data_IF_206303298588
#
_entry.id   IF_206303298588
#
_cell.length_a   1.000
_cell.length_b   1.000
_cell.length_c   1.000
_cell.angle_alpha   90.00
_cell.angle_beta   90.00
_cell.angle_gamma   90.00
#
_symmetry.space_group_name_H-M   'P 1'
#
loop_
_entity.id
_entity.type
_entity.pdbx_description
1 polymer ?
#
# COMPACT_ATOMS: atom_id res chain seq x y z
N UNK A 1 -25.38 -3.43 -12.68
CA UNK A 1 -24.44 -3.46 -11.47
C UNK A 1 -24.88 -3.53 -10.13
N UNK A 2 -25.28 -4.83 -9.72
CA UNK A 2 -25.55 -5.21 -8.27
C UNK A 2 -24.90 -4.48 -6.89
N UNK A 3 -25.92 -2.99 -6.17
CA UNK A 3 -25.54 -2.62 -5.12
C UNK A 3 -24.95 -3.42 -4.29
N UNK A 4 -23.62 -3.76 -3.97
CA UNK A 4 -23.26 -4.94 -3.00
C UNK A 4 -23.59 -3.84 -1.27
N UNK A 5 -24.21 -4.67 -1.24
CA UNK A 5 -25.30 -3.96 0.74
C UNK A 5 -24.01 -4.33 1.88
N UNK A 6 -24.01 -3.06 2.51
CA UNK A 6 -23.15 -3.27 3.45
C UNK A 6 -23.77 -4.51 5.12
N UNK A 7 -22.81 -4.50 5.07
CA UNK A 7 -23.45 -5.59 6.35
C UNK A 7 -22.20 -6.07 7.98
N UNK A 8 -22.76 -6.21 9.06
CA UNK A 8 -21.80 -6.60 10.09
C UNK A 8 -21.64 -8.46 10.05
N UNK A 9 -20.58 -7.94 9.87
CA UNK A 9 -19.16 -9.05 10.02
C UNK A 9 -19.11 -9.72 10.95
N UNK A 10 -19.56 -10.84 12.02
CA UNK A 10 -19.32 -10.97 12.86
C UNK A 10 -17.71 -11.67 13.59
N UNK A 11 -16.53 -10.66 13.65
CA UNK A 11 -14.89 -11.16 13.95
C UNK A 11 -14.53 -11.42 15.03
N UNK A 12 -14.49 -12.69 15.19
CA UNK A 12 -13.50 -12.64 16.63
C UNK A 12 -12.07 -12.43 16.24
N UNK A 13 -11.29 -12.19 17.43
CA UNK A 13 -9.74 -12.15 17.35
C UNK A 13 -9.13 -12.82 16.63
N UNK A 14 -10.02 -14.47 17.18
CA UNK A 14 -8.73 -15.47 17.38
C UNK A 14 -9.06 -16.27 15.26
N UNK A 15 -10.15 -14.95 14.32
CA UNK A 15 -9.91 -15.53 13.24
C UNK A 15 -8.91 -15.37 12.47
N UNK A 16 -8.10 -16.35 12.24
CA UNK A 16 -6.81 -16.70 11.49
C UNK A 16 -6.90 -16.19 9.98
N UNK A 17 -7.89 -16.20 9.69
CA UNK A 17 -8.31 -15.59 8.19
C UNK A 17 -7.83 -13.98 8.29
N UNK A 18 -8.46 -13.25 8.94
CA UNK A 18 -8.39 -12.24 8.51
C UNK A 18 -7.04 -11.47 9.29
N UNK A 19 -6.47 -12.03 10.33
CA UNK A 19 -5.60 -11.32 11.02
C UNK A 19 -4.30 -12.33 11.66
N UNK A 20 -4.15 -12.74 10.62
CA UNK A 20 -2.83 -14.02 10.40
C UNK A 20 -1.49 -13.01 10.40
N UNK A 21 -1.89 -11.70 9.54
CA UNK A 21 -1.01 -10.85 9.42
C UNK A 21 -0.43 -9.58 10.71
N UNK A 22 -1.54 -9.45 11.84
CA UNK A 22 -1.66 -9.11 12.17
C UNK A 22 -0.22 -8.44 13.27
N UNK A 23 0.11 -7.23 13.39
CA UNK A 23 1.35 -8.11 14.34
C UNK A 23 1.72 -6.18 14.97
N UNK A 24 2.50 -6.16 16.46
CA UNK A 24 2.08 -4.90 16.95
C UNK A 24 3.99 -5.19 18.04
N UNK A 25 4.45 -4.31 17.44
CA UNK A 25 6.05 -4.34 17.97
C UNK A 25 5.99 -3.93 19.08
N UNK A 26 6.49 -4.87 20.14
CA UNK A 26 7.05 -4.74 21.22
C UNK A 26 5.78 -4.70 22.48
N UNK A 27 4.65 -5.69 22.03
CA UNK A 27 3.63 -5.87 23.00
C UNK A 27 3.35 -7.27 22.73
N UNK A 28 3.50 -8.50 23.44
CA UNK A 28 3.31 -9.36 24.00
C UNK A 28 1.72 -9.77 24.61
N UNK A 29 0.83 -8.96 24.71
CA UNK A 29 -0.80 -9.11 25.01
C UNK A 29 -1.06 -7.42 25.31
N UNK A 30 -2.39 -7.48 24.60
CA UNK A 30 -2.91 -5.86 24.76
C UNK A 30 -4.06 -6.19 25.59
N UNK A 31 -3.86 -5.17 26.67
CA UNK A 31 -4.87 -4.93 27.87
C UNK A 31 -5.72 -3.59 27.74
N UNK A 32 -7.01 -3.69 27.93
CA UNK A 32 -8.07 -2.81 27.39
C UNK A 32 -7.69 -1.29 27.52
N UNK A 33 -6.79 -1.02 28.19
CA UNK A 33 -6.21 0.28 28.12
C UNK A 33 -4.99 0.58 27.39
N UNK A 34 -4.93 -0.33 26.95
CA UNK A 34 -3.75 -0.16 25.74
C UNK A 34 -3.61 0.89 25.00
N UNK A 35 -2.80 1.62 24.89
CA UNK A 35 -2.78 2.37 23.65
C UNK A 35 -1.84 2.33 22.79
N UNK A 36 -2.26 2.21 21.93
CA UNK A 36 -1.63 1.10 20.16
C UNK A 36 -0.76 2.44 19.54
N UNK A 37 0.24 2.34 19.01
CA UNK A 37 1.07 3.46 18.36
C UNK A 37 1.20 2.07 16.76
N UNK A 38 0.61 2.81 15.89
CA UNK A 38 1.02 2.35 14.24
C UNK A 38 1.84 3.28 13.62
N UNK A 39 2.94 2.65 13.33
CA UNK A 39 3.89 3.20 12.31
C UNK A 39 3.22 3.02 11.13
N UNK A 40 4.13 4.19 9.49
CA UNK A 40 3.93 4.41 8.41
C UNK A 40 4.77 2.61 7.89
N UNK A 41 4.02 2.31 6.85
CA UNK A 41 4.35 0.94 6.10
C UNK A 41 5.30 1.66 5.29
N UNK A 42 6.70 2.27 4.60
CA UNK A 42 7.04 2.55 4.06
C UNK A 42 7.41 1.91 2.58
N UNK A 43 7.14 0.82 3.17
CA UNK A 43 8.22 -0.68 1.93
C UNK A 43 6.55 -1.02 0.85
N UNK A 44 5.42 -0.29 1.54
CA UNK A 44 4.52 -0.58 0.82
C UNK A 44 3.74 1.05 0.29
N UNK A 45 4.77 1.99 -0.16
CA UNK A 45 4.51 3.20 -0.02
C UNK A 45 4.46 3.22 -2.06
N UNK A 46 3.36 3.37 -2.90
CA UNK A 46 3.68 3.19 -4.38
C UNK A 46 3.04 4.85 -4.38
N UNK A 47 3.42 5.27 -5.49
CA UNK A 47 2.62 6.74 -5.95
C UNK A 47 1.85 6.68 -6.55
N UNK A 48 1.15 7.88 -7.26
CA UNK A 48 0.00 7.91 -7.97
C UNK A 48 0.09 6.81 -8.85
N UNK A 49 -0.59 5.94 -9.26
CA UNK A 49 -0.75 4.93 -10.38
C UNK A 49 -0.41 6.17 -12.24
N UNK A 50 -0.56 6.82 -12.13
CA UNK A 50 -0.14 8.05 -13.19
C UNK A 50 1.51 8.03 -13.17
N UNK A 51 2.13 8.55 -12.08
CA UNK A 51 3.52 8.91 -12.00
C UNK A 51 3.89 7.37 -11.63
N UNK A 52 3.85 6.50 -11.61
CA UNK A 52 3.97 5.08 -11.90
C UNK A 52 4.11 4.50 -13.19
N UNK A 53 3.31 4.25 -13.68
CA UNK A 53 3.75 4.66 -15.39
C UNK A 53 3.91 5.38 -15.79
N UNK A 54 4.28 6.72 -15.18
CA UNK A 54 5.36 7.86 -16.15
C UNK A 54 6.80 7.50 -16.04
N UNK A 55 7.35 7.02 -14.44
CA UNK A 55 8.63 6.31 -13.89
C UNK A 55 9.07 5.30 -15.39
N UNK A 56 8.24 4.28 -15.58
CA UNK A 56 8.18 3.24 -16.03
C UNK A 56 8.35 3.38 -17.61
N UNK A 57 7.48 4.38 -17.98
CA UNK A 57 7.70 4.97 -19.21
C UNK A 57 9.11 5.43 -19.81
N UNK A 58 9.88 6.39 -18.30
CA UNK A 58 11.25 6.47 -18.79
C UNK A 58 12.15 6.35 -18.22
N UNK A 59 12.04 4.54 -18.12
CA UNK A 59 12.58 3.38 -18.22
C UNK A 59 12.79 2.31 -19.07
N UNK A 60 11.84 2.66 -19.78
CA UNK A 60 11.98 1.98 -21.15
C UNK A 60 11.88 2.97 -22.19
N UNK A 61 12.36 4.15 -22.15
CA UNK A 61 12.57 5.29 -23.01
C UNK A 61 14.55 4.73 -22.91
N UNK A 62 14.63 4.70 -21.89
CA UNK A 62 16.09 4.77 -21.44
C UNK A 62 16.16 3.08 -22.10
N UNK A 63 15.84 2.13 -21.93
CA UNK A 63 16.39 1.55 -22.65
C UNK A 63 16.05 0.95 -23.73
N UNK A 64 15.41 1.87 -24.57
CA UNK A 64 15.18 2.21 -26.16
C UNK A 64 16.31 2.75 -26.66
N UNK A 65 17.42 3.73 -25.95
CA UNK A 65 17.86 4.89 -26.06
C UNK A 65 19.39 4.10 -26.11
N UNK A 66 19.48 2.50 -25.36
CA UNK A 66 20.89 1.99 -24.84
C UNK A 66 21.06 1.46 -26.83
N UNK A 67 19.80 1.11 -27.39
CA UNK A 67 20.41 0.32 -28.42
C UNK A 67 20.84 1.37 -29.45
N UNK A 68 20.46 2.71 -29.50
CA UNK A 68 20.85 3.73 -30.52
C UNK A 68 22.14 3.99 -30.52
N UNK A 69 22.15 4.37 -29.02
CA UNK A 69 23.58 4.90 -28.12
C UNK A 69 24.52 3.84 -28.62
N UNK A 70 24.53 2.58 -28.50
CA UNK A 70 25.22 1.22 -28.58
C UNK A 70 26.38 1.71 -30.15
N UNK A 71 25.33 1.84 -30.93
CA UNK A 71 26.13 2.19 -32.32
C UNK A 71 26.50 4.09 -32.50
N UNK A 72 26.25 4.99 -31.68
CA UNK A 72 26.64 6.10 -32.24
C UNK A 72 27.41 6.66 -31.27
N UNK A 73 27.99 5.74 -29.94
CA UNK A 73 29.26 6.98 -29.10
C UNK A 73 29.99 5.62 -28.89
N UNK A 74 30.71 5.65 -28.02
CA UNK A 74 32.16 4.44 -27.77
C UNK A 74 31.22 4.15 -26.29
N UNK A 75 31.75 2.78 -26.49
CA UNK A 75 30.51 1.53 -25.64
C UNK A 75 30.60 1.71 -24.40
N UNK A 76 31.73 2.63 -23.63
CA UNK A 76 31.86 2.79 -22.30
C UNK A 76 31.41 4.09 -21.83
N UNK A 77 30.75 5.29 -22.82
CA UNK A 77 30.37 6.28 -22.49
C UNK A 77 28.45 6.16 -22.75
N UNK A 78 28.05 5.18 -23.77
CA UNK A 78 26.93 4.73 -24.03
C UNK A 78 26.06 3.85 -22.63
N UNK A 79 27.60 2.80 -22.25
CA UNK A 79 26.84 2.33 -20.37
C UNK A 79 27.15 3.27 -19.49
N UNK A 80 27.69 4.34 -19.19
CA UNK A 80 27.55 5.66 -18.59
C UNK A 80 26.53 6.26 -18.64
N UNK A 81 26.19 6.60 -19.72
CA UNK A 81 24.71 7.53 -19.69
C UNK A 81 23.10 6.82 -19.24
N UNK A 82 23.59 5.49 -20.13
CA UNK A 82 22.45 4.70 -19.74
C UNK A 82 21.93 4.34 -17.70
N UNK A 83 23.15 4.09 -17.64
CA UNK A 83 23.05 3.48 -15.95
C UNK A 83 22.96 5.00 -15.37
N UNK A 84 23.68 5.99 -15.60
CA UNK A 84 23.36 7.56 -14.75
C UNK A 84 22.50 7.96 -15.13
N UNK A 85 21.34 7.54 -16.05
CA UNK A 85 19.65 7.91 -16.49
C UNK A 85 19.58 7.28 -16.07
N UNK A 86 19.70 5.65 -15.51
CA UNK A 86 18.66 4.97 -15.11
C UNK A 86 18.45 5.34 -13.11
N UNK A 87 19.52 5.61 -12.78
CA UNK A 87 20.12 6.16 -11.42
C UNK A 87 19.31 7.48 -11.29
N UNK A 88 19.43 8.37 -12.02
CA UNK A 88 18.99 10.21 -11.80
C UNK A 88 16.98 9.18 -11.74
N UNK A 89 16.85 8.81 -12.54
CA UNK A 89 15.05 8.50 -12.72
C UNK A 89 14.68 7.56 -11.51
N UNK A 90 15.31 6.87 -10.86
CA UNK A 90 15.31 5.53 -9.79
C UNK A 90 15.44 6.85 -8.17
N UNK A 91 16.58 7.83 -8.07
CA UNK A 91 16.86 8.83 -7.20
C UNK A 91 15.74 9.67 -7.25
N UNK A 92 15.37 10.29 -8.59
CA UNK A 92 13.83 11.39 -8.69
C UNK A 92 12.98 10.60 -7.98
N UNK A 93 12.64 9.36 -8.45
CA UNK A 93 11.21 8.79 -7.67
C UNK A 93 11.10 8.70 -6.49
N UNK A 94 12.23 8.36 -6.01
CA UNK A 94 12.32 8.32 -4.42
C UNK A 94 12.38 9.46 -3.87
N UNK A 95 12.62 9.97 -3.96
CA UNK A 95 12.66 11.71 -3.28
C UNK A 95 11.33 12.42 -3.70
N UNK A 96 10.57 11.73 -4.88
CA UNK A 96 9.02 11.76 -4.91
C UNK A 96 8.66 11.19 -3.63
N UNK A 97 8.54 9.72 -3.95
CA UNK A 97 7.85 9.20 -2.44
C UNK A 97 8.07 9.90 -1.10
N UNK A 98 9.47 10.09 -0.76
CA UNK A 98 9.52 10.72 0.54
C UNK A 98 9.21 12.01 0.96
N UNK A 99 8.85 12.88 -0.05
CA UNK A 99 8.17 14.21 -0.54
C UNK A 99 6.52 13.89 -0.20
N UNK A 100 6.18 12.87 -0.54
CA UNK A 100 4.85 12.65 -0.13
C UNK A 100 4.58 11.78 0.75
N UNK A 101 5.26 10.82 1.53
CA UNK A 101 4.96 9.77 2.55
C UNK A 101 5.86 9.80 3.73
N UNK A 102 7.03 11.07 3.59
CA UNK A 102 7.84 11.00 4.79
C UNK A 102 9.19 10.04 4.47
N UNK A 103 10.12 10.42 5.15
CA UNK A 103 11.27 9.61 5.36
C UNK A 103 11.30 8.80 6.59
N UNK A 104 11.35 7.62 6.73
CA UNK A 104 11.96 6.90 7.24
C UNK A 104 10.08 5.82 7.88
N UNK A 105 10.10 5.77 8.89
CA UNK A 105 9.05 4.54 10.03
C UNK A 105 8.41 6.02 10.81
N UNK A 106 7.17 6.64 10.63
CA UNK A 106 6.71 8.02 11.22
C UNK A 106 5.45 7.09 11.99
N UNK A 107 5.03 7.99 13.39
CA UNK A 107 3.91 7.49 13.76
C UNK A 107 2.98 7.68 12.89
N UNK A 108 1.75 6.76 12.38
CA UNK A 108 0.43 6.82 11.51
C UNK A 108 -0.63 7.14 12.34
N UNK A 109 -0.97 6.51 13.09
CA UNK A 109 -2.27 6.23 13.78
C UNK A 109 -1.61 6.08 15.20
N UNK A 110 -2.82 6.54 16.31
CA UNK A 110 -3.19 5.63 17.46
C UNK A 110 -4.05 5.45 17.87
N UNK A 111 -4.51 4.09 18.36
CA UNK A 111 -5.68 3.52 18.24
C UNK A 111 -5.57 2.96 19.56
N UNK A 112 -6.95 3.48 20.80
CA UNK A 112 -7.25 2.88 22.31
C UNK A 112 -8.83 2.66 22.32
N UNK A 113 -9.02 2.98 23.45
CA UNK A 113 -10.93 2.21 23.71
C UNK A 113 -11.31 3.54 23.12
N UNK A 114 -10.42 4.96 23.56
CA UNK A 114 -11.47 5.68 23.84
C UNK A 114 -11.55 6.87 22.58
N UNK A 115 -10.03 6.73 22.15
CA UNK A 115 -9.91 7.84 20.94
C UNK A 115 -9.18 6.97 19.70
N UNK A 116 -9.22 7.83 18.65
CA UNK A 116 -8.25 7.65 17.36
C UNK A 116 -7.58 8.74 17.31
N UNK A 117 -6.18 8.56 17.45
CA UNK A 117 -5.56 9.80 16.84
C UNK A 117 -4.49 9.45 15.51
N UNK A 118 -4.96 10.30 14.53
CA UNK A 118 -4.24 9.92 12.95
C UNK A 118 -3.56 11.21 12.76
N UNK A 119 -2.45 10.51 11.97
CA UNK A 119 -1.75 11.56 11.50
C UNK A 119 -2.21 12.57 10.47
N UNK A 120 -1.83 14.06 10.18
CA UNK A 120 -2.27 14.58 8.87
C UNK A 120 -2.11 13.63 7.46
N UNK A 121 -0.69 12.86 7.28
CA UNK A 121 -0.52 11.92 6.41
C UNK A 121 -0.97 10.95 5.99
N UNK A 122 -1.71 10.09 7.12
CA UNK A 122 -2.15 8.93 7.00
C UNK A 122 -3.66 9.17 5.96
N UNK A 123 -4.64 10.17 6.24
CA UNK A 123 -5.05 9.99 5.08
C UNK A 123 -5.23 10.33 3.66
N UNK A 124 -6.22 9.78 3.08
CA UNK A 124 -5.85 9.47 1.28
C UNK A 124 -5.90 11.04 0.76
N UNK A 125 -7.29 11.68 1.21
CA UNK A 125 -7.06 12.94 1.03
C UNK A 125 -6.00 14.04 2.47
N UNK A 126 -5.33 14.69 1.99
CA UNK A 126 -3.87 15.04 2.90
C UNK A 126 -5.05 15.95 3.91
N UNK A 127 -4.82 15.93 5.22
CA UNK A 127 -5.24 16.91 6.20
C UNK A 127 -4.08 18.44 6.33
N UNK A 128 -4.70 19.50 7.03
CA UNK A 128 -3.15 20.06 7.31
C UNK A 128 -3.01 20.04 8.62
N UNK A 129 -3.66 19.27 9.46
CA UNK A 129 -3.43 18.94 10.68
C UNK A 129 -3.71 17.25 11.04
N UNK A 130 -3.36 17.12 12.13
CA UNK A 130 -3.15 15.71 12.84
C UNK A 130 -4.78 15.76 13.65
N UNK A 131 -5.12 14.59 13.53
CA UNK A 131 -7.12 14.67 14.02
C UNK A 131 -7.27 13.69 15.33
N UNK A 132 -8.12 14.00 15.99
CA UNK A 132 -8.21 13.44 17.01
C UNK A 132 -9.69 13.01 17.35
N UNK A 133 -10.27 12.08 17.57
CA UNK A 133 -11.28 11.86 17.28
C UNK A 133 -12.02 10.67 18.49
N UNK A 134 -12.81 11.23 19.06
CA UNK A 134 -13.75 10.40 20.80
C UNK A 134 -14.15 9.32 19.70
N UNK A 135 -14.09 8.02 20.18
CA UNK A 135 -14.73 7.00 19.63
C UNK A 135 -16.52 7.12 19.64
N UNK A 136 -16.85 8.17 20.35
CA UNK A 136 -18.19 7.91 20.80
C UNK A 136 -18.76 9.18 19.65
N UNK A 137 -18.24 10.03 19.16
CA UNK A 137 -18.05 10.60 17.56
C UNK A 137 -18.28 9.76 16.49
N UNK A 138 -18.19 8.71 16.43
CA UNK A 138 -17.75 7.67 15.26
C UNK A 138 -18.77 7.21 15.35
N UNK A 139 -19.61 6.99 14.08
CA UNK A 139 -21.08 6.25 13.90
C UNK A 139 -20.27 5.13 13.30
N UNK A 140 -20.04 5.12 12.36
CA UNK A 140 -19.08 3.56 11.73
C UNK A 140 -17.98 3.53 11.39
N UNK A 141 -16.54 2.78 11.32
CA UNK A 141 -15.92 2.21 10.49
C UNK A 141 -16.37 1.18 9.33
N UNK A 142 -16.12 2.04 8.19
CA UNK A 142 -16.49 0.70 7.46
C UNK A 142 -14.94 0.26 6.46
N UNK A 143 -14.80 -1.08 6.36
CA UNK A 143 -13.52 -1.55 5.83
C UNK A 143 -14.25 -2.32 4.70
N UNK A 144 -13.77 -1.98 3.63
CA UNK A 144 -13.60 -2.73 2.01
C UNK A 144 -12.94 -3.61 1.49
N UNK A 145 -13.39 -4.77 1.36
CA UNK A 145 -12.87 -5.84 1.53
C UNK A 145 -13.04 -6.61 -0.18
N UNK A 146 -12.09 -7.71 -0.60
CA UNK A 146 -12.86 -8.29 -1.12
C UNK A 146 -12.21 -9.93 -0.73
N UNK A 147 -12.77 -11.00 -1.24
CA UNK A 147 -12.32 -12.29 -1.03
C UNK A 147 -11.49 -12.81 -1.72
N UNK A 148 -10.58 -12.71 -1.67
CA UNK A 148 -9.80 -13.23 -2.99
C UNK A 148 -9.65 -15.30 -3.10
N UNK A 149 -9.77 -15.48 -4.22
CA UNK A 149 -9.58 -16.96 -4.26
C UNK A 149 -8.02 -17.42 -4.29
N UNK A 150 -7.28 -18.12 -3.11
CA UNK A 150 -5.58 -18.51 -3.50
C UNK A 150 -6.16 -19.59 -4.34
N UNK A 151 -5.24 -19.40 -5.27
CA UNK A 151 -4.65 -20.82 -6.05
C UNK A 151 -4.73 -22.27 -5.53
N UNK A 152 -5.43 -23.08 -5.85
CA UNK A 152 -5.45 -24.77 -5.97
C UNK A 152 -4.03 -24.85 -5.03
N UNK A 153 -4.42 -25.60 -3.88
CA UNK A 153 -4.25 -26.50 -2.63
C UNK A 153 -4.13 -27.79 -3.70
N UNK A 154 -3.31 -28.63 -3.43
CA UNK A 154 -3.07 -29.96 -3.98
C UNK A 154 -4.37 -30.79 -3.79
N UNK A 155 -5.35 -31.40 -5.39
CA UNK A 155 -6.30 -31.99 -4.95
C UNK A 155 -7.35 -32.61 -3.67
N UNK A 156 -8.54 -31.83 -3.73
CA UNK A 156 -9.26 -32.78 -2.55
C UNK A 156 -9.86 -31.44 -1.54
N UNK A 157 -9.24 -30.55 -1.71
CA UNK A 157 -9.70 -29.52 -0.52
C UNK A 157 -10.17 -28.29 -1.11
N UNK A 158 -11.38 -27.75 -0.04
CA UNK A 158 -12.52 -26.79 -0.51
C UNK A 158 -11.14 -25.03 -0.63
N UNK A 159 -11.94 -24.21 -1.51
CA UNK A 159 -11.29 -23.26 -1.90
C UNK A 159 -11.36 -22.43 -0.52
N UNK A 160 -9.48 -22.33 0.40
CA UNK A 160 -9.60 -21.14 1.11
C UNK A 160 -9.65 -19.68 0.73
N UNK A 161 -11.00 -18.85 1.10
CA UNK A 161 -11.21 -17.24 0.79
C UNK A 161 -10.10 -16.63 1.78
N UNK A 162 -9.37 -15.97 0.82
CA UNK A 162 -8.77 -15.21 1.74
C UNK A 162 -9.26 -13.46 1.97
N UNK A 163 -9.29 -13.64 2.81
CA UNK A 163 -9.70 -11.33 3.02
C UNK A 163 -8.74 -10.53 2.39
N UNK A 164 -8.87 -9.50 1.68
CA UNK A 164 -7.66 -8.88 1.20
C UNK A 164 -9.23 -7.24 1.47
N UNK A 165 -8.23 -6.27 2.36
CA UNK A 165 -8.57 -4.98 2.65
C UNK A 165 -7.79 -4.20 1.67
N UNK A 166 -9.01 -3.06 1.33
CA UNK A 166 -8.37 -2.40 0.25
C UNK A 166 -8.60 -0.96 0.81
N UNK A 167 -9.48 -0.79 1.67
CA UNK A 167 -9.66 1.02 2.07
C UNK A 167 -10.67 0.78 3.77
N UNK A 168 -10.23 2.17 4.45
CA UNK A 168 -11.24 2.20 5.61
C UNK A 168 -11.43 3.77 5.63
N UNK A 169 -12.81 3.57 5.77
CA UNK A 169 -13.46 4.85 5.57
C UNK A 169 -13.89 4.81 7.16
N UNK A 170 -13.25 6.48 7.89
CA UNK A 170 -14.23 6.66 8.98
C UNK A 170 -15.60 7.55 9.18
N UNK A 171 -16.77 6.65 9.29
CA UNK A 171 -17.96 8.13 9.35
C UNK A 171 -18.28 8.56 10.50
N UNK A 172 -18.65 9.92 10.54
CA UNK A 172 -18.63 10.55 12.05
C UNK A 172 -20.21 10.41 12.16
N UNK A 173 -20.64 10.72 13.42
CA UNK A 173 -21.98 11.33 14.03
C UNK A 173 -22.27 12.60 12.96
N UNK A 174 -21.57 13.75 13.00
CA UNK A 174 -21.62 14.99 12.42
C UNK A 174 -21.92 14.75 10.86
N UNK A 175 -21.39 13.73 10.07
CA UNK A 175 -21.78 13.57 8.71
C UNK A 175 -20.26 13.54 7.95
N UNK A 176 -19.38 13.83 8.89
CA UNK A 176 -17.69 13.83 7.97
C UNK A 176 -17.45 12.47 8.37
N UNK A 177 -16.88 12.37 6.53
CA UNK A 177 -16.16 10.99 6.03
C UNK A 177 -14.80 10.97 5.73
N UNK A 178 -14.14 10.66 6.63
CA UNK A 178 -12.32 10.27 6.63
C UNK A 178 -11.98 9.08 5.96
N UNK A 179 -11.00 9.10 4.60
CA UNK A 179 -10.48 7.78 4.41
C UNK A 179 -8.90 7.50 4.22
N UNK A 180 -8.97 6.30 5.14
CA UNK A 180 -7.81 6.11 5.23
C UNK A 180 -6.57 5.47 4.22
N UNK A 181 -5.73 5.87 3.98
CA UNK A 181 -4.85 5.63 2.75
C UNK A 181 -4.25 4.15 3.69
N UNK A 182 -4.65 2.83 2.71
CA UNK A 182 -4.18 1.65 3.14
C UNK A 182 -3.34 1.32 2.79
N UNK A 183 -2.03 2.40 1.84
CA UNK A 183 -0.57 2.29 2.07
C UNK A 183 0.25 2.44 2.76
N UNK A 184 -0.48 3.49 3.55
CA UNK A 184 0.53 4.22 4.68
C UNK A 184 0.27 2.86 5.89
N UNK A 185 -0.61 2.60 6.66
CA UNK A 185 -1.05 2.06 7.51
C UNK A 185 -1.49 0.76 7.05
N UNK A 186 -1.01 -0.40 8.11
CA UNK A 186 -1.85 -1.77 7.78
C UNK A 186 -2.87 -1.95 8.09
N UNK A 187 -3.83 -1.99 7.20
CA UNK A 187 -5.15 -2.08 7.38
C UNK A 187 -5.74 -2.97 8.41
N UNK A 188 -5.26 -4.43 8.34
CA UNK A 188 -5.63 -5.70 8.89
C UNK A 188 -4.74 -5.50 10.73
N UNK A 189 -3.52 -4.84 10.83
CA UNK A 189 -3.65 -3.87 12.27
C UNK A 189 -4.99 -3.41 12.58
N UNK A 190 -5.14 -2.38 11.80
CA UNK A 190 -6.55 -1.05 12.40
C UNK A 190 -7.39 -1.78 12.26
N UNK A 191 -7.68 -3.56 11.90
CA UNK A 191 -8.82 -4.02 12.10
C UNK A 191 -8.82 -4.96 13.48
N UNK A 192 -7.43 -5.28 13.54
CA UNK A 192 -7.55 -5.96 14.59
C UNK A 192 -8.10 -5.01 15.79
N UNK A 193 -7.11 -3.97 15.96
CA UNK A 193 -6.94 -3.00 17.13
C UNK A 193 -8.56 -2.64 17.31
N UNK A 194 -9.57 -2.23 16.11
CA UNK A 194 -10.72 -1.69 16.27
C UNK A 194 -11.64 -2.52 16.57
N UNK A 195 -11.76 -4.24 16.01
CA UNK A 195 -12.59 -5.41 16.82
C UNK A 195 -12.07 -5.88 18.32
N UNK A 196 -10.52 -5.62 18.48
CA UNK A 196 -10.36 -5.37 19.67
C UNK A 196 -11.10 -4.38 21.42
N UNK A 197 -10.24 -3.43 20.73
CA UNK A 197 -11.55 -2.39 21.59
C UNK A 197 -13.29 -1.97 21.04
N UNK A 198 -13.83 -2.78 20.52
CA UNK A 198 -14.96 -2.79 19.88
C UNK A 198 -15.53 -1.48 19.65
N UNK A 199 -14.87 -0.96 18.23
CA UNK A 199 -15.23 -0.08 17.79
C UNK A 199 -17.01 -0.38 16.64
N UNK A 200 -17.53 0.64 16.26
CA UNK A 200 -18.52 0.03 15.42
C UNK A 200 -18.13 0.24 13.98
N UNK A 201 -18.20 -1.37 13.64
CA UNK A 201 -17.47 -1.56 12.72
C UNK A 201 -18.89 -1.87 11.41
N UNK A 202 -18.51 -1.75 10.39
CA UNK A 202 -19.18 -2.50 9.38
C UNK A 202 -18.29 -2.68 8.14
N UNK A 203 -18.81 -3.79 7.03
CA UNK A 203 -17.84 -4.33 6.04
C UNK A 203 -19.06 -4.22 5.00
N UNK A 204 -17.92 -4.16 3.67
CA UNK A 204 -18.54 -4.02 2.15
C UNK A 204 -17.48 -4.35 1.83
N UNK A 205 -18.29 -5.62 0.64
CA UNK A 205 -17.59 -6.53 -0.27
C UNK A 205 -17.74 -5.41 -1.34
N UNK A 206 -16.20 -5.07 -1.76
CA UNK A 206 -16.09 -4.82 -3.06
C UNK A 206 -15.11 -5.95 -4.30
N UNK A 207 -15.78 -5.26 -5.14
CA UNK A 207 -14.88 -6.02 -6.46
C UNK A 207 -14.00 -5.06 -7.24
N UNK A 208 -13.26 -4.48 -7.09
CA UNK A 208 -12.80 -2.75 -7.55
C UNK A 208 -11.29 -3.01 -6.84
N UNK A 209 -10.72 -3.86 -5.75
CA UNK A 209 -10.14 -3.75 -4.90
C UNK A 209 -8.59 -3.64 -5.42
N UNK A 210 -8.23 -4.65 -5.93
CA UNK A 210 -6.90 -5.05 -6.59
C UNK A 210 -6.23 -5.00 -7.56
N UNK A 211 -6.80 -4.81 -8.85
CA UNK A 211 -6.49 -4.91 -10.32
C UNK A 211 -5.16 -3.79 -10.76
N UNK A 212 -5.21 -2.51 -10.15
CA UNK A 212 -4.68 -1.00 -10.16
C UNK A 212 -3.60 -1.55 -9.75
N UNK A 213 -2.78 -1.85 -8.55
CA UNK A 213 -1.64 -2.23 -7.49
C UNK A 213 -0.96 -3.80 -8.65
N UNK A 214 -1.66 -4.67 -9.11
CA UNK A 214 -1.13 -5.73 -9.86
C UNK A 214 -0.80 -4.97 -10.88
N UNK A 215 -1.06 -4.46 -11.97
CA UNK A 215 -1.20 -3.75 -13.32
C UNK A 215 0.06 -3.16 -12.82
N UNK A 216 0.22 -2.25 -11.60
CA UNK A 216 1.29 -1.19 -11.75
C UNK A 216 3.02 -2.06 -11.52
N UNK A 217 2.61 -3.41 -10.33
CA UNK A 217 3.83 -4.16 -10.16
C UNK A 217 4.52 -4.79 -11.40
N UNK A 218 3.10 -5.55 -12.05
CA UNK A 218 3.58 -5.94 -13.44
C UNK A 218 4.62 -5.22 -14.82
N UNK A 219 3.96 -3.79 -15.08
CA UNK A 219 4.24 -2.94 -15.33
C UNK A 219 6.10 -2.24 -14.96
N UNK A 220 6.21 -2.01 -13.62
CA UNK A 220 7.52 -2.03 -13.12
C UNK A 220 8.55 -3.49 -13.23
N UNK A 221 8.03 -4.72 -13.05
CA UNK A 221 9.22 -5.76 -13.41
C UNK A 221 9.21 -5.51 -14.92
N UNK A 222 8.08 -5.46 -15.91
CA UNK A 222 8.60 -5.06 -17.44
C UNK A 222 9.56 -4.18 -17.68
N UNK A 223 9.46 -2.86 -16.74
CA UNK A 223 10.99 -1.80 -17.21
C UNK A 223 12.04 -2.13 -16.59
N UNK A 224 12.06 -2.52 -15.18
CA UNK A 224 13.56 -3.19 -14.57
C UNK A 224 13.76 -4.34 -15.48
N UNK A 225 13.30 -5.42 -16.26
CA UNK A 225 14.01 -6.10 -16.58
C UNK A 225 14.38 -6.10 -18.55
N UNK A 226 13.23 -4.85 -19.23
CA UNK A 226 14.14 -3.96 -20.33
C UNK A 226 15.66 -3.82 -19.94
N UNK A 227 15.25 -2.25 -18.95
CA UNK A 227 16.80 -1.88 -18.41
C UNK A 227 17.71 -3.02 -18.02
N UNK A 228 17.61 -3.83 -17.42
CA UNK A 228 18.85 -4.69 -16.96
C UNK A 228 19.39 -5.14 -18.28
N UNK A 229 18.10 -6.10 -19.09
CA UNK A 229 18.67 -6.50 -20.45
C UNK A 229 19.62 -5.37 -20.97
N UNK A 230 19.21 -4.21 -21.17
CA UNK A 230 20.29 -2.78 -22.31
C UNK A 230 20.96 -2.63 -21.20
N UNK A 231 21.05 -2.76 -20.59
CA UNK A 231 22.29 -2.53 -19.35
C UNK A 231 23.85 -4.16 -19.82
N UNK A 232 23.22 -5.43 -19.71
CA UNK A 232 23.54 -6.19 -20.13
C UNK A 232 24.54 -6.34 -21.15
N UNK A 233 23.68 -5.76 -21.91
CA UNK A 233 24.11 -5.54 -23.73
C UNK A 233 24.91 -4.66 -23.71
N UNK A 234 25.05 -3.41 -23.30
CA UNK A 234 26.17 -2.32 -23.51
C UNK A 234 26.87 -2.83 -22.22
N UNK A 235 27.27 -3.43 -21.38
CA UNK A 235 28.40 -4.06 -20.29
C UNK A 235 29.12 -4.98 -21.08
N UNK A 236 28.16 -5.69 -21.79
CA UNK A 236 29.17 -7.48 -22.62
C UNK A 236 30.08 -6.15 -24.45
N UNK A 237 29.51 -5.15 -24.57
CA UNK A 237 29.98 -4.66 -25.72
C UNK A 237 31.28 -3.66 -24.84
N UNK A 238 31.35 -3.50 -23.71
CA UNK A 238 32.63 -2.62 -23.09
C UNK A 238 33.89 -2.71 -23.76
N UNK A 239 34.10 -3.66 -24.93
CA UNK A 239 35.44 -4.67 -25.05
C UNK A 239 36.15 -3.11 -25.97
#
# INVERSE_FOLDING_TARGET
MGSMAKHSLELDLNDKNWFRYAAFKGKSSLTEDSITELETLPGLAVLSGRAEVLFAFMVFAISLSAFYLKDAVLPWLAFLICLGSFLAVFITKRIMTYKKYGFGFKWAMTISKNELKIDKLTFKKHTNRIVTIARDDIAEVIFNYTMDLKHRRKFGEAHRRLPSLHVCEIHLKNGDKLEIDGMRVGLFNVLYLMVFHDYPLSFRGTLAGGAGNVSILLLRMCALSAIASSLSMLFFNLK
#
